data_IF_905205907445
#
_entry.id   IF_905205907445
#
_cell.length_a   1.000
_cell.length_b   1.000
_cell.length_c   1.000
_cell.angle_alpha   90.00
_cell.angle_beta   90.00
_cell.angle_gamma   90.00
#
_symmetry.space_group_name_H-M   'P 1'
#
loop_
_entity.id
_entity.type
_entity.pdbx_description
1 polymer ?
#
# COMPACT_ATOMS: atom_id res chain seq x y z
N UNK A 1 16.83 12.94 6.27
CA UNK A 1 15.76 12.12 6.83
C UNK A 1 15.34 12.07 7.84
N UNK A 2 15.04 12.14 8.32
CA UNK A 2 14.77 11.96 9.99
C UNK A 2 14.55 10.79 10.40
N UNK A 3 14.96 10.03 11.29
CA UNK A 3 14.55 8.75 11.53
C UNK A 3 13.23 8.66 11.48
N UNK A 4 12.46 8.88 12.49
CA UNK A 4 11.07 9.09 12.98
C UNK A 4 10.45 9.03 11.53
N UNK A 5 11.24 9.45 10.49
CA UNK A 5 9.80 9.47 9.11
C UNK A 5 10.30 8.46 8.74
N UNK A 6 11.32 7.72 8.46
CA UNK A 6 11.39 6.07 8.42
C UNK A 6 10.55 5.46 8.71
N UNK A 7 11.15 5.42 10.41
CA UNK A 7 10.12 4.79 10.95
C UNK A 7 8.71 4.35 11.02
N UNK A 8 8.13 5.71 10.87
CA UNK A 8 6.48 5.91 10.36
C UNK A 8 6.60 4.93 9.15
N UNK A 9 6.84 5.24 8.19
CA UNK A 9 6.63 5.04 6.23
C UNK A 9 7.38 2.73 7.13
N UNK A 10 8.04 2.51 8.21
CA UNK A 10 8.21 1.02 8.34
C UNK A 10 7.15 0.35 8.93
N UNK A 11 6.99 0.92 9.93
CA UNK A 11 5.36 0.64 10.45
C UNK A 11 4.47 0.56 9.58
N UNK A 12 3.92 1.45 8.27
CA UNK A 12 2.74 1.80 7.60
C UNK A 12 2.99 0.36 6.36
N UNK A 13 3.92 -0.02 5.95
CA UNK A 13 4.59 -0.98 4.84
C UNK A 13 4.26 -1.67 5.89
N UNK A 14 4.73 -2.54 7.11
CA UNK A 14 4.32 -3.69 8.09
C UNK A 14 3.16 -3.89 8.13
N UNK A 15 2.52 -2.82 8.64
CA UNK A 15 0.71 -2.91 8.77
C UNK A 15 0.16 -3.47 7.39
N UNK A 16 0.88 -2.53 6.02
CA UNK A 16 -0.18 -3.18 4.84
C UNK A 16 0.19 -4.64 4.51
N UNK A 17 1.70 -5.03 4.93
CA UNK A 17 1.50 -5.99 4.11
C UNK A 17 1.31 -7.28 5.29
N UNK A 18 1.45 -7.11 6.79
CA UNK A 18 0.30 -8.12 7.49
C UNK A 18 -1.37 -8.13 7.13
N UNK A 19 -1.62 -6.74 6.86
CA UNK A 19 -2.96 -7.18 5.95
C UNK A 19 -3.41 -7.84 5.22
N UNK A 20 -2.47 -7.37 3.91
CA UNK A 20 -2.15 -8.55 2.58
C UNK A 20 -2.32 -9.72 2.88
N UNK A 21 -1.62 -10.26 3.66
CA UNK A 21 -1.05 -11.72 4.39
C UNK A 21 -1.82 -12.44 5.04
N UNK A 22 -3.20 -11.40 5.63
CA UNK A 22 -4.11 -12.34 6.75
C UNK A 22 -5.20 -12.21 5.87
N UNK A 23 -5.71 -11.34 4.88
CA UNK A 23 -6.18 -11.35 3.52
C UNK A 23 -6.31 -12.40 2.24
N UNK A 24 -4.89 -12.86 2.37
CA UNK A 24 -4.48 -13.65 1.52
C UNK A 24 -4.84 -15.48 2.20
N UNK A 25 -4.12 -15.26 3.40
CA UNK A 25 -4.56 -16.13 4.37
C UNK A 25 -5.67 -16.51 4.43
N UNK A 26 -6.82 -15.25 4.93
CA UNK A 26 -8.26 -15.60 4.92
C UNK A 26 -8.94 -16.06 3.19
N UNK A 27 -8.52 -15.70 2.22
CA UNK A 27 -9.00 -16.08 0.81
C UNK A 27 -9.18 -17.83 0.97
N UNK A 28 -7.67 -17.84 0.95
CA UNK A 28 -6.92 -19.67 1.11
C UNK A 28 -7.61 -20.26 2.13
N UNK A 29 -8.94 -20.45 2.99
CA UNK A 29 -9.24 -20.56 3.82
C UNK A 29 -10.49 -20.43 3.62
N UNK A 30 -11.33 -19.64 3.36
CA UNK A 30 -12.67 -19.21 3.28
C UNK A 30 -13.28 -19.38 1.99
N UNK A 31 -12.08 -19.12 0.77
CA UNK A 31 -12.78 -19.41 -0.71
C UNK A 31 -13.39 -18.26 -1.06
N UNK A 32 -13.61 -17.03 -0.53
CA UNK A 32 -14.01 -15.31 -0.14
C UNK A 32 -13.13 -14.69 -1.52
N UNK A 33 -13.81 -15.29 -2.37
CA UNK A 33 -13.03 -14.30 -3.66
C UNK A 33 -12.81 -12.53 -3.34
N UNK A 34 -13.48 -11.61 -2.43
CA UNK A 34 -13.53 -10.43 -2.37
C UNK A 34 -12.00 -10.15 -1.54
N UNK A 35 -11.54 -11.23 -0.51
CA UNK A 35 -10.45 -11.19 0.53
C UNK A 35 -9.00 -11.00 -0.53
N UNK A 36 -9.10 -11.48 -1.60
CA UNK A 36 -8.16 -11.41 -3.08
C UNK A 36 -7.73 -10.08 -3.52
N UNK A 37 -8.84 -9.16 -3.64
CA UNK A 37 -8.83 -8.03 -4.32
C UNK A 37 -8.84 -7.48 -2.79
N UNK A 38 -9.02 -7.17 -1.35
CA UNK A 38 -8.09 -6.83 -0.15
C UNK A 38 -6.91 -6.81 -0.26
N UNK A 39 -6.04 -8.34 -0.53
CA UNK A 39 -4.71 -8.13 -0.56
C UNK A 39 -4.39 -8.13 -1.20
N UNK A 40 -4.13 -7.28 -2.41
CA UNK A 40 -4.42 -6.84 -3.84
C UNK A 40 -3.90 -5.21 -3.55
N UNK A 41 -5.02 -4.74 -3.05
CA UNK A 41 -5.14 -2.99 -2.79
C UNK A 41 -4.11 -2.93 -2.07
N UNK A 42 -3.53 -3.69 -0.75
CA UNK A 42 -3.11 -3.09 0.64
C UNK A 42 -1.49 -3.68 0.16
N UNK A 43 -1.11 -4.06 -1.11
CA UNK A 43 -0.16 -4.30 -1.94
C UNK A 43 0.20 -3.28 -2.37
N UNK A 44 -0.64 -2.83 -2.94
CA UNK A 44 -0.56 -1.52 -3.49
C UNK A 44 -0.34 -0.27 -2.54
N UNK A 45 -0.99 -0.25 -1.62
CA UNK A 45 -0.91 0.82 -0.50
C UNK A 45 0.64 0.55 0.01
N UNK A 46 1.05 -0.65 0.26
CA UNK A 46 2.05 -0.89 1.30
C UNK A 46 3.25 -0.07 -0.12
N UNK A 47 2.88 -0.39 -1.10
CA UNK A 47 4.02 -0.05 -2.73
C UNK A 47 4.55 1.19 -2.30
N UNK A 48 3.11 1.96 -2.36
CA UNK A 48 3.16 3.50 -2.57
C UNK A 48 3.32 3.94 -1.32
N UNK A 49 3.70 3.74 -0.14
CA UNK A 49 3.84 4.24 1.23
C UNK A 49 5.55 4.40 0.82
N UNK A 50 6.53 3.62 0.12
CA UNK A 50 7.68 2.89 0.12
C UNK A 50 7.91 4.44 -1.34
N UNK A 51 7.34 4.32 -2.09
CA UNK A 51 7.58 4.82 -3.34
C UNK A 51 7.87 6.47 -3.35
N UNK A 52 7.16 7.14 -2.33
CA UNK A 52 7.60 8.55 -2.29
C UNK A 52 8.89 8.29 -1.43
N UNK A 53 9.67 7.85 -0.67
CA UNK A 53 10.84 7.52 0.09
C UNK A 53 11.74 7.23 -0.99
N UNK A 54 11.76 6.28 -1.79
CA UNK A 54 12.99 5.95 -2.88
C UNK A 54 12.31 7.15 -4.31
N UNK A 55 11.32 7.87 -4.65
CA UNK A 55 11.47 8.75 -5.55
C UNK A 55 11.91 10.19 -4.84
N UNK A 56 11.73 10.23 -3.64
CA UNK A 56 12.49 11.35 -3.16
C UNK A 56 14.52 11.37 -3.06
N UNK A 57 14.66 10.33 -2.46
CA UNK A 57 16.05 9.96 -2.70
C UNK A 57 16.75 9.81 -3.58
N UNK A 58 16.06 8.83 -5.13
CA UNK A 58 16.61 8.78 -6.04
C UNK A 58 16.90 9.49 -7.32
N UNK A 59 15.82 10.99 -7.09
CA UNK A 59 15.81 11.76 -7.94
C UNK A 59 16.02 13.43 -8.01
N UNK A 60 16.06 13.32 -6.25
CA UNK A 60 16.06 14.73 -6.05
C UNK A 60 15.07 15.76 -6.54
N UNK A 61 13.72 15.38 -6.64
CA UNK A 61 12.68 16.08 -7.16
C UNK A 61 12.09 16.50 -5.86
N UNK A 62 10.83 17.83 -6.63
CA UNK A 62 10.01 18.37 -5.39
C UNK A 62 9.16 17.63 -4.93
N UNK A 63 8.85 17.61 -3.57
CA UNK A 63 8.00 16.58 -2.71
C UNK A 63 7.06 16.66 -3.18
N UNK A 64 6.14 17.43 -3.97
CA UNK A 64 4.88 17.64 -4.47
C UNK A 64 4.56 16.49 -5.55
N UNK A 65 5.98 15.90 -6.26
CA UNK A 65 5.54 14.95 -7.23
C UNK A 65 5.82 13.29 -6.95
N UNK A 66 6.41 13.37 -5.49
CA UNK A 66 6.21 11.91 -5.31
C UNK A 66 5.41 11.99 -4.57
N UNK A 67 4.78 12.79 -3.71
CA UNK A 67 3.46 12.93 -3.12
C UNK A 67 2.74 12.99 -3.85
N UNK A 68 2.52 13.07 -5.20
CA UNK A 68 1.69 12.71 -6.54
C UNK A 68 1.31 11.50 -6.96
N UNK A 69 2.29 10.79 -7.12
CA UNK A 69 2.69 9.47 -7.71
C UNK A 69 2.28 8.70 -6.20
N UNK A 70 2.74 8.85 -5.23
CA UNK A 70 2.35 8.29 -4.14
C UNK A 70 0.87 8.00 -3.99
N UNK A 71 -0.03 9.32 -4.37
CA UNK A 71 -1.36 9.53 -4.32
C UNK A 71 -2.45 7.99 -5.31
N UNK A 72 -1.52 8.07 -6.29
CA UNK A 72 -1.91 7.43 -7.62
C UNK A 72 -1.86 5.98 -7.15
N UNK A 73 -1.09 5.48 -6.46
CA UNK A 73 -0.81 4.62 -6.41
C UNK A 73 -1.74 4.09 -4.78
N UNK A 74 -1.40 4.77 -4.22
CA UNK A 74 -2.26 4.78 -2.42
C UNK A 74 -4.38 4.49 -2.89
N UNK A 75 -4.51 5.69 -4.14
CA UNK A 75 -6.26 5.46 -4.67
C UNK A 75 -5.94 4.37 -5.30
N UNK A 76 -5.63 3.90 -6.32
CA UNK A 76 -5.29 2.75 -7.12
C UNK A 76 -5.59 1.39 -6.20
N UNK A 77 -5.22 1.46 -5.08
CA UNK A 77 -5.25 -0.07 -3.95
C UNK A 77 -5.94 0.09 -2.82
N UNK A 78 -6.82 1.64 -2.74
CA UNK A 78 -8.01 1.53 -2.29
C UNK A 78 -9.37 1.44 -3.18
N UNK A 79 -9.06 1.58 -4.47
CA UNK A 79 -9.86 1.18 -5.45
C UNK A 79 -10.16 -0.36 -5.34
N UNK A 80 -9.11 -0.98 -4.90
CA UNK A 80 -9.31 -2.50 -5.09
C UNK A 80 -9.93 -3.03 -3.74
N UNK A 81 -9.88 -2.22 -2.61
CA UNK A 81 -10.25 -2.59 -1.67
C UNK A 81 -11.75 -2.02 -1.71
N UNK A 82 -12.46 -1.51 -2.57
CA UNK A 82 -13.60 -0.92 -2.43
C UNK A 82 -14.19 -1.70 -3.25
N UNK A 83 -13.83 -2.43 -4.52
CA UNK A 83 -14.19 -3.33 -5.59
C UNK A 83 -14.65 -4.71 -4.67
N UNK A 84 -13.63 -5.12 -3.60
CA UNK A 84 -13.94 -6.03 -3.01
C UNK A 84 -14.84 -6.36 -1.83
N UNK A 85 -15.32 -4.85 -1.32
CA UNK A 85 -16.85 -4.45 -0.26
C UNK A 85 -17.94 -4.82 -1.25
N UNK A 86 -17.57 -4.29 -2.60
CA UNK A 86 -18.68 -4.44 -3.69
C UNK A 86 -19.38 -5.82 -4.44
N UNK A 87 -18.25 -6.34 -4.33
CA UNK A 87 -18.60 -7.70 -4.77
C UNK A 87 -18.30 -8.77 -4.00
#
# INVERSE_FOLDING_TARGET
MDASFLLAKLITLVLSLVIAYLAYHGYRRSGETPMLYVSGGFVFIGAGAICEGLIYHAFGTTVASAALVQAVIVSSGMVLVLISLTK
#
